data_IF_970868384063
#
_entry.id   IF_970868384063
#
_cell.length_a   1.000
_cell.length_b   1.000
_cell.length_c   1.000
_cell.angle_alpha   90.00
_cell.angle_beta   90.00
_cell.angle_gamma   90.00
#
_symmetry.space_group_name_H-M   'P 1'
#
loop_
_entity.id
_entity.type
_entity.pdbx_description
1 polymer ?
#
# COMPACT_ATOMS: atom_id res chain seq x y z
N UNK A 1 12.93 13.90 3.21
CA UNK A 1 12.21 13.59 2.39
C UNK A 1 10.56 14.02 2.40
N UNK A 2 10.02 14.15 1.11
CA UNK A 2 8.25 13.81 1.34
C UNK A 2 7.83 12.67 1.04
N UNK A 3 7.33 12.02 1.99
CA UNK A 3 6.93 10.11 1.71
C UNK A 3 6.20 10.27 0.43
N UNK A 4 6.37 8.67 -0.10
CA UNK A 4 6.14 8.36 -1.51
C UNK A 4 4.50 7.94 -1.12
N UNK A 5 3.84 8.16 -2.55
CA UNK A 5 2.16 7.27 -2.94
C UNK A 5 2.80 6.21 -3.71
N UNK A 6 1.57 5.36 -3.42
CA UNK A 6 1.05 4.12 -4.13
C UNK A 6 0.83 4.39 -5.08
N UNK A 7 0.89 4.71 -6.15
CA UNK A 7 0.09 4.40 -7.83
C UNK A 7 -0.42 3.58 -8.06
N UNK A 8 -0.12 2.14 -8.19
CA UNK A 8 -0.43 1.04 -8.80
C UNK A 8 -0.09 -0.02 -8.07
N UNK A 9 -1.06 -1.30 -8.47
CA UNK A 9 -0.66 -2.21 -7.69
C UNK A 9 -0.53 -3.64 -8.47
N UNK A 10 0.16 -4.90 -8.08
CA UNK A 10 -0.06 -5.99 -8.71
C UNK A 10 -0.77 -7.09 -7.61
N UNK A 11 -1.96 -7.11 -8.40
CA UNK A 11 -2.99 -8.21 -7.89
C UNK A 11 -2.13 -9.84 -8.23
N UNK A 12 -2.38 -10.78 -7.47
CA UNK A 12 -2.45 -12.17 -7.48
C UNK A 12 -3.68 -12.87 -8.13
N UNK A 13 -3.53 -13.86 -8.63
CA UNK A 13 -5.07 -14.49 -9.48
C UNK A 13 -6.31 -14.76 -8.27
N UNK A 14 -5.84 -14.82 -6.73
CA UNK A 14 -7.14 -14.57 -6.13
C UNK A 14 -7.72 -13.26 -5.93
N UNK A 15 -6.76 -12.11 -6.75
CA UNK A 15 -7.22 -10.45 -6.35
C UNK A 15 -6.27 -9.93 -4.72
N UNK A 16 -5.47 -10.53 -4.55
CA UNK A 16 -4.58 -10.10 -3.26
C UNK A 16 -3.61 -9.07 -3.63
N UNK A 17 -3.03 -7.82 -3.34
CA UNK A 17 -2.28 -6.88 -3.82
C UNK A 17 -0.77 -7.88 -2.94
N UNK A 18 0.32 -8.15 -4.03
CA UNK A 18 1.23 -8.38 -3.72
C UNK A 18 2.51 -7.56 -4.15
N UNK A 19 2.07 -6.94 -4.84
CA UNK A 19 3.19 -5.60 -5.28
C UNK A 19 3.25 -4.30 -5.36
N UNK A 20 2.98 -2.73 -5.14
CA UNK A 20 3.20 -1.47 -5.22
C UNK A 20 4.46 -1.03 -5.91
N UNK A 21 3.48 -0.35 -6.90
CA UNK A 21 4.46 0.99 -7.45
C UNK A 21 4.11 2.21 -6.75
N UNK A 22 5.71 2.54 -6.58
CA UNK A 22 5.60 4.11 -5.62
C UNK A 22 5.82 5.34 -6.77
N UNK A 23 5.31 6.37 -6.14
CA UNK A 23 5.43 7.45 -6.95
C UNK A 23 6.82 7.30 -7.93
N UNK A 24 7.87 7.50 -7.14
CA UNK A 24 8.95 7.16 -7.85
C UNK A 24 9.58 6.43 -9.09
N UNK A 25 8.13 5.83 -9.51
CA UNK A 25 8.46 4.52 -10.50
C UNK A 25 9.15 3.06 -9.68
N UNK A 26 9.55 3.04 -8.31
CA UNK A 26 10.21 1.96 -7.85
C UNK A 26 9.14 0.99 -7.04
N UNK A 27 9.09 -0.88 -7.60
CA UNK A 27 8.04 -1.54 -6.88
C UNK A 27 8.34 -1.89 -6.20
N UNK A 28 8.15 -2.06 -5.24
CA UNK A 28 8.17 -2.78 -3.71
C UNK A 28 7.34 -4.23 -3.56
N UNK A 29 7.65 -4.94 -2.89
CA UNK A 29 6.75 -6.38 -2.60
C UNK A 29 5.96 -5.78 -1.45
N UNK A 30 5.34 -6.64 -0.65
CA UNK A 30 4.19 -6.41 0.27
C UNK A 30 4.92 -6.33 1.86
N UNK A 31 6.04 -6.71 2.19
CA UNK A 31 6.49 -6.88 3.14
C UNK A 31 7.68 -5.77 3.31
N UNK A 32 7.92 -5.31 1.94
CA UNK A 32 8.53 -4.10 2.18
C UNK A 32 7.80 -2.89 2.53
N UNK A 33 6.44 -2.45 1.63
CA UNK A 33 5.61 -1.60 1.99
C UNK A 33 5.20 -1.48 3.64
N UNK A 34 5.12 -2.69 4.06
CA UNK A 34 5.20 -2.33 5.81
C UNK A 34 6.19 -1.91 6.54
N UNK A 35 7.31 -2.17 6.05
CA UNK A 35 8.21 -1.52 6.62
C UNK A 35 8.40 0.13 6.37
N UNK A 36 8.41 0.48 5.27
CA UNK A 36 7.94 1.82 4.41
C UNK A 36 6.93 2.43 5.07
N UNK A 37 5.55 1.63 5.50
CA UNK A 37 4.53 2.69 6.14
C UNK A 37 4.79 2.27 7.97
N UNK A 38 5.44 1.40 8.62
CA UNK A 38 5.87 1.67 9.97
C UNK A 38 7.07 2.72 9.76
N UNK A 39 7.56 2.83 8.99
CA UNK A 39 8.84 4.07 9.15
C UNK A 39 7.99 5.59 8.68
N UNK A 40 6.77 6.03 8.48
CA UNK A 40 6.07 7.26 7.59
C UNK A 40 6.78 7.35 6.46
N UNK A 41 7.62 6.12 5.83
CA UNK A 41 7.77 6.78 4.30
C UNK A 41 6.77 6.63 3.14
N UNK A 42 5.39 6.22 4.11
CA UNK A 42 4.05 6.66 2.36
C UNK A 42 3.22 7.11 2.86
N UNK A 43 2.40 7.83 2.40
CA UNK A 43 1.41 8.97 2.17
C UNK A 43 0.10 7.62 2.07
N UNK A 44 -1.09 8.15 2.93
CA UNK A 44 -2.53 7.85 2.53
C UNK A 44 -2.94 6.40 2.80
N UNK A 45 -1.31 5.67 3.68
CA UNK A 45 -1.80 3.87 4.16
C UNK A 45 -1.22 4.22 6.05
N UNK A 46 -1.82 3.16 6.21
CA UNK A 46 -1.87 2.39 7.75
C UNK A 46 -1.56 1.26 7.65
N UNK A 47 -0.76 0.76 9.18
CA UNK A 47 -0.74 -0.53 9.19
C UNK A 47 -2.02 -0.79 10.10
N UNK A 48 -2.90 -1.85 10.38
CA UNK A 48 -3.77 -2.48 10.87
C UNK A 48 -3.51 -3.65 11.43
N UNK A 49 -3.62 -3.88 13.03
CA UNK A 49 -3.43 -5.38 13.21
C UNK A 49 -4.51 -5.93 13.07
N UNK A 50 -4.81 -7.24 12.03
CA UNK A 50 -5.63 -8.16 11.87
C UNK A 50 -6.20 -9.32 13.20
N UNK A 51 -6.72 -9.84 13.20
CA UNK A 51 -7.30 -10.48 13.44
C UNK A 51 -6.92 -11.50 14.30
N UNK A 52 -6.01 -12.20 13.40
CA UNK A 52 -4.81 -13.46 12.57
C UNK A 52 -3.74 -12.83 13.59
N UNK A 53 -3.38 -11.38 14.17
CA UNK A 53 -2.05 -11.42 14.70
C UNK A 53 -0.70 -10.49 14.16
N UNK A 54 -0.98 -10.34 12.54
CA UNK A 54 -0.59 -9.94 11.67
C UNK A 54 -1.01 -8.43 11.15
N UNK A 55 0.45 -7.60 11.08
CA UNK A 55 -0.33 -6.38 10.62
C UNK A 55 -0.86 -6.53 9.24
N UNK A 56 -1.64 -5.97 8.90
CA UNK A 56 -2.02 -5.28 7.35
C UNK A 56 -2.17 -4.24 6.78
N UNK A 57 -1.91 -3.68 5.48
CA UNK A 57 -1.51 -2.30 4.73
C UNK A 57 -2.87 -1.83 4.33
N UNK A 58 -3.30 -0.89 4.53
CA UNK A 58 -4.41 -0.48 4.24
C UNK A 58 -4.83 1.20 4.44
N UNK A 59 -5.48 1.65 3.03
CA UNK A 59 -5.61 3.17 2.89
C UNK A 59 -6.21 3.26 3.75
N UNK A 60 -6.06 5.24 4.18
CA UNK A 60 -6.49 5.87 5.17
C UNK A 60 -8.20 6.20 5.08
N UNK A 61 -8.95 6.07 5.77
CA UNK A 61 -10.37 6.34 5.66
C UNK A 61 -10.51 8.00 5.51
N UNK A 62 -9.96 8.41 4.37
CA UNK A 62 -9.89 10.32 4.20
C UNK A 62 -11.25 10.30 3.45
N UNK A 63 -11.67 9.33 2.45
CA UNK A 63 -12.70 9.51 1.46
C UNK A 63 -12.48 10.21 0.47
N UNK A 64 -10.47 9.65 -0.08
CA UNK A 64 -10.48 10.04 -1.37
C UNK A 64 -10.41 8.39 -2.01
N UNK A 65 -10.94 8.55 -2.93
CA UNK A 65 -10.83 6.88 -4.27
C UNK A 65 -9.60 6.96 -4.30
N UNK A 66 -9.71 7.90 -4.65
CA UNK A 66 -7.84 7.39 -5.79
C UNK A 66 -6.68 7.12 -5.19
N UNK A 67 -6.44 7.48 -3.98
CA UNK A 67 -5.56 6.65 -2.63
C UNK A 67 -5.99 5.08 -2.40
N UNK A 68 -7.13 4.64 -2.31
CA UNK A 68 -7.77 3.44 -2.36
C UNK A 68 -6.90 2.59 -2.77
N UNK A 69 -6.27 1.72 -2.02
CA UNK A 69 -5.44 0.54 -2.69
C UNK A 69 -6.19 -0.28 -3.50
N UNK A 70 -7.39 -0.78 -3.38
CA UNK A 70 -8.60 -1.47 -3.81
C UNK A 70 -8.84 -0.72 -5.80
N UNK A 71 -8.69 0.17 -5.47
CA UNK A 71 -9.53 1.20 -6.36
C UNK A 71 -8.10 1.70 -7.29
N UNK A 72 -6.78 1.84 -7.10
CA UNK A 72 -5.70 1.53 -7.99
C UNK A 72 -5.42 0.99 -9.37
N UNK A 73 -4.62 1.45 -10.13
CA UNK A 73 -4.54 0.67 -11.35
C UNK A 73 -3.66 -0.71 -11.37
N UNK A 74 -3.81 -1.62 -12.36
CA UNK A 74 -2.80 -2.62 -11.91
C UNK A 74 -1.85 -2.41 -13.01
N UNK A 75 -0.80 -2.85 -13.03
CA UNK A 75 0.65 -3.10 -13.79
C UNK A 75 1.42 -4.37 -14.02
#
# INVERSE_FOLDING_TARGET
MMPEQIVAVRKNGQGSIVEMQLSSGQVVDYKRAHEMARSGELEHVNLIRGKDGEDHLRSEPDGIQSNNLDNLPSF
#
